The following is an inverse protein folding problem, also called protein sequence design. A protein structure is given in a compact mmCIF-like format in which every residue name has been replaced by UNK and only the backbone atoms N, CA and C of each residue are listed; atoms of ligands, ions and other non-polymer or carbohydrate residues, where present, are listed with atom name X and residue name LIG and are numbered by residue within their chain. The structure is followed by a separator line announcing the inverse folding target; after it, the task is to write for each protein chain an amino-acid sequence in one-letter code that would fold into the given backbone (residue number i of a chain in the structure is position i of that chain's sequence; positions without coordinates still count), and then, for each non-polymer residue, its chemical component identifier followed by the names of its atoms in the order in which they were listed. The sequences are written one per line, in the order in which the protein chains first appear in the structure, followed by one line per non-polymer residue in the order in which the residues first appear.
data_IF_015925133191
#
_entry.id   IF_015925133191
#
_cell.length_a   1.000
_cell.length_b   1.000
_cell.length_c   1.000
_cell.angle_alpha   90.00
_cell.angle_beta   90.00
_cell.angle_gamma   90.00
#
_symmetry.space_group_name_H-M   'P 1'
#
loop_
_entity.id
_entity.type
_entity.pdbx_description
1 polymer ?
#
# COMPACT_ATOMS: atom_id res chain seq x y z
N UNK A 1 -35.77 18.23 -8.08
CA UNK A 1 -35.94 18.52 -7.20
C UNK A 1 -35.15 17.10 -6.28
N UNK A 2 -35.78 16.23 -6.28
CA UNK A 2 -34.33 14.92 -5.46
C UNK A 2 -32.70 15.05 -5.49
N UNK A 3 -31.74 15.25 -6.55
CA UNK A 3 -30.71 15.63 -6.42
C UNK A 3 -29.73 17.02 -5.79
N UNK A 4 -31.08 17.75 -5.98
CA UNK A 4 -30.85 19.23 -5.16
C UNK A 4 -30.82 19.19 -3.67
N UNK A 5 -32.06 18.06 -3.19
CA UNK A 5 -32.01 17.70 -1.68
C UNK A 5 -30.90 16.91 -0.84
N UNK A 6 -29.93 16.34 -1.79
CA UNK A 6 -28.67 15.49 -1.57
C UNK A 6 -27.74 15.82 -2.07
N UNK A 7 -26.71 17.00 -0.83
CA UNK A 7 -25.52 17.74 -1.45
C UNK A 7 -24.47 16.69 -1.01
N UNK A 8 -24.17 15.74 -0.98
CA UNK A 8 -23.43 15.07 -1.62
C UNK A 8 -23.37 14.37 -2.99
N UNK A 9 -24.98 13.70 -2.89
CA UNK A 9 -25.10 13.62 -4.68
C UNK A 9 -25.14 14.39 -5.52
N UNK A 10 -25.37 15.72 -5.29
CA UNK A 10 -25.22 16.75 -6.39
C UNK A 10 -23.76 17.50 -6.61
N UNK A 11 -22.45 17.18 -5.62
CA UNK A 11 -21.77 17.07 -6.03
C UNK A 11 -20.67 16.30 -6.01
N UNK A 12 -21.41 15.10 -6.35
CA UNK A 12 -20.63 14.17 -6.98
C UNK A 12 -20.95 14.07 -8.71
N UNK A 13 -22.43 14.34 -8.65
CA UNK A 13 -22.70 14.57 -9.93
C UNK A 13 -22.03 15.93 -10.76
N UNK A 14 -21.94 16.51 -9.75
CA UNK A 14 -20.90 17.80 -10.62
C UNK A 14 -19.87 17.47 -10.80
N UNK A 15 -18.67 17.07 -9.80
CA UNK A 15 -17.71 16.72 -9.96
C UNK A 15 -17.51 16.02 -11.14
N UNK A 16 -18.04 14.76 -11.30
CA UNK A 16 -17.86 13.40 -12.63
C UNK A 16 -18.93 14.57 -14.02
N UNK A 17 -19.36 15.26 -14.27
CA UNK A 17 -19.46 16.41 -15.26
C UNK A 17 -18.54 17.33 -15.65
N UNK A 18 -18.10 17.89 -14.64
CA UNK A 18 -17.03 19.10 -14.82
C UNK A 18 -15.72 18.99 -14.76
N UNK A 19 -15.28 18.26 -14.12
CA UNK A 19 -14.11 18.21 -13.23
C UNK A 19 -13.00 16.61 -14.31
N UNK A 20 -14.16 15.46 -13.98
CA UNK A 20 -13.08 14.31 -14.63
C UNK A 20 -12.75 14.11 -15.93
N UNK A 21 -11.90 13.45 -16.40
CA UNK A 21 -11.34 13.61 -17.72
C UNK A 21 -12.48 13.91 -18.79
N UNK A 22 -12.19 14.49 -19.78
CA UNK A 22 -13.27 14.68 -20.84
C UNK A 22 -13.86 15.82 -20.53
N UNK A 23 -14.07 15.99 -19.01
CA UNK A 23 -15.13 17.19 -18.60
C UNK A 23 -14.78 18.91 -18.97
N UNK A 24 -15.55 19.82 -18.79
CA UNK A 24 -14.93 20.75 -19.26
C UNK A 24 -13.83 21.99 -18.24
N UNK A 25 -14.13 21.26 -16.93
CA UNK A 25 -13.18 22.05 -16.51
C UNK A 25 -12.14 20.76 -16.21
N UNK A 26 -11.47 20.05 -16.75
CA UNK A 26 -10.48 19.16 -16.88
C UNK A 26 -9.33 19.28 -17.09
N UNK A 27 -8.47 19.72 -16.67
CA UNK A 27 -6.97 20.01 -17.44
C UNK A 27 -5.63 18.58 -16.89
N UNK A 28 -5.17 18.48 -17.72
CA UNK A 28 -4.73 17.39 -18.14
C UNK A 28 -3.16 17.70 -17.01
N UNK A 29 -2.37 16.76 -16.15
CA UNK A 29 -1.52 17.17 -15.31
C UNK A 29 -0.16 17.20 -16.55
N UNK A 30 0.91 17.92 -15.73
CA UNK A 30 2.12 18.68 -16.43
C UNK A 30 3.27 18.24 -15.68
N UNK A 31 4.51 18.49 -15.88
CA UNK A 31 5.54 18.47 -15.56
C UNK A 31 5.51 19.32 -14.90
N UNK A 32 4.75 20.80 -14.72
CA UNK A 32 4.63 22.03 -14.81
C UNK A 32 3.93 21.83 -13.25
N UNK A 33 2.79 21.45 -12.97
CA UNK A 33 2.04 20.71 -12.09
C UNK A 33 2.03 19.45 -11.05
N UNK A 34 2.59 18.43 -11.56
CA UNK A 34 3.18 17.34 -10.65
C UNK A 34 4.76 17.54 -10.70
N UNK A 35 5.18 16.91 -9.44
CA UNK A 35 6.61 16.58 -9.59
C UNK A 35 7.20 15.32 -10.16
N UNK A 36 8.19 15.26 -10.92
CA UNK A 36 8.87 13.79 -11.31
C UNK A 36 8.75 13.06 -9.91
N UNK A 37 8.40 11.51 -10.57
CA UNK A 37 8.03 10.25 -9.31
C UNK A 37 9.58 10.21 -9.27
N UNK A 38 10.43 10.26 -9.81
CA UNK A 38 11.56 9.99 -8.87
C UNK A 38 11.98 10.66 -7.99
N UNK A 39 12.00 12.16 -8.25
CA UNK A 39 11.67 12.82 -6.91
C UNK A 39 10.77 12.96 -5.93
N UNK A 40 9.91 12.19 -5.51
CA UNK A 40 8.73 11.82 -4.62
C UNK A 40 9.35 10.88 -4.22
N UNK A 41 9.81 9.99 -5.07
CA UNK A 41 10.68 8.69 -4.29
C UNK A 41 11.76 9.05 -3.93
N UNK A 42 12.64 9.77 -3.71
CA UNK A 42 13.23 10.11 -3.11
C UNK A 42 13.31 10.98 -1.76
N UNK A 43 12.53 11.97 -1.91
CA UNK A 43 11.88 12.70 -0.65
C UNK A 43 11.05 11.81 0.24
N UNK A 44 10.38 10.31 -0.42
CA UNK A 44 9.89 9.44 0.77
C UNK A 44 10.82 8.51 1.55
N UNK A 45 12.09 8.24 0.44
CA UNK A 45 13.04 7.85 1.47
C UNK A 45 14.06 8.85 2.75
N UNK A 46 14.24 9.75 2.45
CA UNK A 46 14.57 11.02 2.85
C UNK A 46 13.94 11.02 4.18
N UNK A 47 12.63 10.69 4.29
CA UNK A 47 12.12 11.01 5.90
C UNK A 47 12.04 9.39 6.54
N UNK A 48 12.84 8.34 5.84
CA UNK A 48 12.77 6.75 6.40
C UNK A 48 11.01 6.48 6.01
N UNK A 49 10.42 6.96 4.79
CA UNK A 49 9.31 6.08 4.59
C UNK A 49 9.40 5.53 3.48
N UNK A 50 8.35 4.71 2.87
CA UNK A 50 7.67 3.34 2.14
C UNK A 50 7.39 4.40 0.94
N UNK A 51 8.13 4.11 -0.32
CA UNK A 51 7.48 4.58 -1.15
C UNK A 51 6.51 3.34 -1.87
N UNK A 52 5.17 3.64 -1.75
CA UNK A 52 4.35 2.62 -2.09
C UNK A 52 3.79 3.39 -3.79
N UNK A 53 3.37 2.28 -4.33
CA UNK A 53 2.86 1.99 -5.73
C UNK A 53 1.42 1.85 -5.78
N UNK A 54 0.42 2.62 -6.30
CA UNK A 54 -0.82 2.62 -6.36
C UNK A 54 -1.22 1.90 -7.49
N UNK A 55 -2.41 0.95 -7.20
CA UNK A 55 -2.94 0.10 -8.42
C UNK A 55 -4.53 0.14 -8.66
N UNK A 56 -4.70 0.49 -9.68
CA UNK A 56 -6.29 0.87 -9.56
C UNK A 56 -7.39 -0.14 -9.61
N UNK A 57 -7.53 -1.44 -10.99
CA UNK A 57 -8.18 -2.45 -11.11
C UNK A 57 -7.79 -3.14 -12.66
N UNK A 58 -6.16 -3.15 -13.20
CA UNK A 58 -5.74 -3.02 -14.18
C UNK A 58 -6.88 -3.40 -15.84
N UNK A 59 -8.01 -2.63 -15.77
CA UNK A 59 -8.84 -2.60 -17.18
C UNK A 59 -7.57 -1.35 -17.77
N UNK A 60 -7.04 -0.75 -17.43
CA UNK A 60 -6.12 0.05 -18.36
C UNK A 60 -5.35 0.02 -18.92
N UNK A 61 -4.59 0.45 -20.43
CA UNK A 61 -3.58 0.09 -20.21
C UNK A 61 -2.29 -0.16 -19.74
N UNK A 62 -1.82 0.83 -19.31
CA UNK A 62 -0.59 1.34 -18.31
C UNK A 62 -0.80 0.25 -17.07
N UNK A 63 -2.07 -0.58 -17.03
CA UNK A 63 -1.75 -1.51 -16.18
C UNK A 63 -2.19 -3.35 -16.53
N UNK A 64 -2.26 -3.41 -17.36
CA UNK A 64 -2.59 -4.72 -18.02
C UNK A 64 -1.46 -5.51 -17.81
N UNK A 65 -0.13 -4.88 -17.87
CA UNK A 65 0.96 -6.00 -17.74
C UNK A 65 1.60 -5.45 -16.02
N UNK A 66 1.16 -6.61 -15.39
CA UNK A 66 1.54 -6.06 -13.69
C UNK A 66 3.02 -6.01 -13.49
N UNK A 67 3.93 -7.34 -14.51
CA UNK A 67 4.92 -7.78 -14.04
C UNK A 67 6.03 -6.31 -14.71
N UNK A 68 5.82 -6.22 -16.07
CA UNK A 68 6.14 -4.65 -16.33
C UNK A 68 6.11 -3.44 -15.43
N UNK A 69 4.87 -3.23 -14.96
CA UNK A 69 4.12 -2.00 -14.56
C UNK A 69 4.91 -1.99 -12.99
N UNK A 70 5.46 -3.22 -12.15
CA UNK A 70 5.85 -3.10 -10.66
C UNK A 70 7.25 -3.32 -10.63
N UNK A 71 7.61 -3.83 -12.05
CA UNK A 71 9.42 -4.05 -12.49
C UNK A 71 9.92 -2.24 -12.33
N UNK A 72 8.68 -2.08 -13.43
CA UNK A 72 9.29 0.19 -13.68
C UNK A 72 9.02 0.33 -12.19
N UNK A 73 8.18 0.21 -11.52
CA UNK A 73 8.14 1.24 -10.17
C UNK A 73 9.36 0.70 -9.23
N UNK A 74 9.71 -0.48 -9.10
CA UNK A 74 10.47 -0.82 -8.87
C UNK A 74 11.69 -0.48 -8.65
N UNK A 75 11.96 -0.38 -10.14
CA UNK A 75 13.27 0.74 -10.56
C UNK A 75 13.34 1.75 -10.57
N UNK A 76 12.70 2.62 -9.88
CA UNK A 76 12.43 3.57 -9.37
C UNK A 76 12.62 3.89 -8.02
N UNK A 77 12.41 3.00 -7.18
CA UNK A 77 12.21 2.55 -6.00
C UNK A 77 10.67 2.57 -5.15
N UNK A 78 10.18 2.30 -5.99
CA UNK A 78 9.23 2.07 -4.89
C UNK A 78 9.08 0.28 -4.14
N UNK A 79 8.68 0.03 -2.61
CA UNK A 79 9.20 -0.85 -2.16
C UNK A 79 7.64 -1.92 -2.12
N UNK A 80 6.31 -1.31 -2.53
CA UNK A 80 5.11 -1.86 -1.44
C UNK A 80 4.07 -1.45 -2.98
N UNK A 81 3.17 -2.42 -2.84
CA UNK A 81 1.98 -1.82 -3.70
C UNK A 81 0.89 -1.64 -2.90
N UNK A 82 -0.04 -0.52 -3.04
CA UNK A 82 -1.43 -0.27 -2.39
C UNK A 82 -2.33 -0.69 -3.61
N UNK A 83 -3.76 -1.19 -3.03
CA UNK A 83 -4.64 -1.84 -3.57
C UNK A 83 -5.85 -1.58 -2.48
N UNK A 84 -6.96 -0.87 -2.98
CA UNK A 84 -8.16 -0.86 -2.23
C UNK A 84 -9.25 -2.19 -3.19
N UNK A 85 -9.38 -3.30 -2.18
CA UNK A 85 -9.85 -3.95 -2.47
C UNK A 85 -11.64 -4.27 -3.00
N UNK A 86 -11.76 -3.64 -2.30
CA UNK A 86 -13.12 -3.40 -2.55
C UNK A 86 -14.07 -3.23 -3.91
N UNK A 87 -13.09 -2.32 -4.44
CA UNK A 87 -13.39 -2.10 -5.77
C UNK A 87 -13.20 -2.67 -6.67
N UNK A 88 -12.00 -3.95 -6.89
CA UNK A 88 -12.47 -4.80 -7.32
C UNK A 88 -12.57 -5.86 -7.33
N UNK A 89 -13.85 -6.40 -5.99
CA UNK A 89 -14.70 -7.62 -6.39
C UNK A 89 -16.12 -7.37 -5.68
N UNK A 90 -16.35 -6.17 -5.59
CA UNK A 90 -17.68 -5.56 -5.07
C UNK A 90 -18.43 -5.09 -6.32
N UNK A 91 -18.79 -5.87 -7.13
CA UNK A 91 -19.27 -4.53 -8.77
C UNK A 91 -20.41 -5.85 -9.05
N UNK A 92 -21.17 -4.98 -9.54
CA UNK A 92 -22.32 -5.51 -9.70
C UNK A 92 -22.61 -5.80 -11.50
N UNK A 93 -21.83 -5.50 -12.74
CA UNK A 93 -22.07 -6.21 -13.71
C UNK A 93 -21.18 -7.31 -13.34
N UNK A 94 -21.67 -8.52 -13.70
CA UNK A 94 -20.83 -10.05 -13.42
C UNK A 94 -19.36 -10.08 -14.14
N UNK A 95 -19.71 -9.48 -15.60
CA UNK A 95 -18.64 -9.73 -16.56
C UNK A 95 -17.65 -8.28 -16.08
N UNK A 96 -17.61 -7.26 -15.98
CA UNK A 96 -16.61 -5.95 -14.48
C UNK A 96 -15.84 -6.95 -13.45
N UNK A 97 -17.25 -7.46 -12.35
CA UNK A 97 -16.22 -8.65 -12.00
C UNK A 97 -15.47 -9.22 -12.17
N UNK A 98 -16.03 -10.43 -12.68
CA UNK A 98 -14.82 -11.01 -13.22
C UNK A 98 -13.24 -10.87 -13.84
N UNK A 99 -13.75 -9.31 -15.07
CA UNK A 99 -12.24 -8.93 -15.37
C UNK A 99 -11.32 -8.44 -14.16
N UNK A 100 -12.08 -7.82 -12.88
CA UNK A 100 -11.23 -6.88 -12.41
C UNK A 100 -10.55 -7.86 -10.83
N UNK A 101 -11.42 -8.90 -10.62
CA UNK A 101 -11.17 -10.19 -10.09
C UNK A 101 -9.81 -11.18 -10.35
N UNK A 102 -9.70 -11.13 -11.82
CA UNK A 102 -8.87 -11.94 -12.44
C UNK A 102 -7.33 -10.70 -12.49
N UNK A 103 -8.02 -9.15 -12.63
CA UNK A 103 -6.62 -8.62 -12.52
C UNK A 103 -6.20 -8.17 -11.34
N UNK A 104 -6.83 -8.46 -10.35
CA UNK A 104 -6.37 -8.08 -8.55
C UNK A 104 -5.63 -9.74 -8.84
N UNK A 105 -5.74 -10.95 -8.64
CA UNK A 105 -5.09 -12.26 -8.84
C UNK A 105 -3.91 -11.79 -9.77
N UNK A 106 -3.78 -11.12 -11.37
CA UNK A 106 -2.57 -10.41 -11.75
C UNK A 106 -1.33 -9.38 -10.82
N UNK A 107 -2.19 -8.62 -10.11
CA UNK A 107 -2.03 -7.67 -9.55
C UNK A 107 -1.17 -8.27 -8.12
N UNK A 108 -1.90 -9.04 -7.56
CA UNK A 108 -1.28 -10.15 -6.01
C UNK A 108 0.04 -10.79 -6.58
N UNK A 109 -0.05 -11.72 -7.90
CA UNK A 109 0.95 -12.72 -7.80
C UNK A 109 2.55 -11.70 -8.46
N UNK A 110 2.15 -10.60 -9.47
CA UNK A 110 3.23 -9.91 -9.83
C UNK A 110 4.32 -9.37 -8.41
N UNK A 111 3.09 -9.00 -7.40
CA UNK A 111 3.91 -8.24 -6.38
C UNK A 111 4.35 -9.45 -5.40
N UNK A 112 3.91 -10.59 -4.87
CA UNK A 112 4.53 -11.74 -4.49
C UNK A 112 5.59 -12.23 -5.26
N UNK A 113 6.14 -11.90 -6.77
CA UNK A 113 7.14 -12.46 -7.42
C UNK A 113 8.21 -11.35 -7.30
N UNK A 114 8.11 -9.84 -7.14
CA UNK A 114 9.04 -9.17 -6.51
C UNK A 114 8.86 -8.76 -4.68
N UNK A 115 8.69 -9.85 -4.24
CA UNK A 115 8.70 -9.45 -2.63
C UNK A 115 7.88 -8.02 -2.26
N UNK A 116 7.00 -7.65 -3.21
CA UNK A 116 6.05 -6.04 -2.29
C UNK A 116 5.19 -6.95 -1.40
N UNK A 117 5.38 -6.26 -0.49
CA UNK A 117 4.19 -6.21 0.45
C UNK A 117 3.03 -5.33 -0.08
N UNK A 118 1.76 -5.57 0.40
CA UNK A 118 0.73 -5.05 0.08
C UNK A 118 -0.22 -4.36 1.02
N UNK A 119 -0.34 -2.87 0.43
CA UNK A 119 -1.00 -2.11 1.80
C UNK A 119 -2.42 -1.93 1.07
N UNK A 120 -3.00 -2.81 1.81
CA UNK A 120 -5.17 -2.65 1.69
C UNK A 120 -5.91 -1.82 2.25
N UNK A 121 -6.90 -1.15 2.09
CA UNK A 121 -7.67 -0.41 2.98
C UNK A 121 -8.75 0.42 2.03
N UNK A 122 -9.89 0.95 2.56
CA UNK A 122 -10.80 1.56 1.88
C UNK A 122 -10.75 3.01 1.43
N UNK A 123 -9.25 3.42 0.99
CA UNK A 123 -9.26 4.95 0.89
C UNK A 123 -10.28 5.62 1.58
N UNK A 124 -11.45 5.58 2.04
CA UNK A 124 -12.62 6.72 3.16
C UNK A 124 -12.08 7.79 2.33
N UNK A 125 -12.24 7.96 0.95
CA UNK A 125 -12.21 9.17 0.19
C UNK A 125 -13.86 9.47 -0.28
N UNK A 126 -14.86 9.20 0.12
CA UNK A 126 -16.33 8.96 0.07
C UNK A 126 -17.20 8.71 1.01
N UNK A 127 -18.48 9.75 1.38
CA UNK A 127 -19.33 8.86 2.64
C UNK A 127 -19.70 7.65 2.35
N UNK A 128 -20.28 6.86 2.81
CA UNK A 128 -21.07 5.30 2.70
C UNK A 128 -19.34 4.40 2.45
N UNK A 129 -18.37 4.44 2.62
CA UNK A 129 -17.00 3.25 2.51
C UNK A 129 -17.31 2.29 3.72
N UNK A 130 -16.78 1.76 3.94
CA UNK A 130 -17.23 0.76 5.28
C UNK A 130 -15.39 1.29 5.31
N UNK A 131 -15.65 1.09 7.10
CA UNK A 131 -14.69 1.34 7.64
C UNK A 131 -13.27 0.57 7.41
N UNK A 132 -13.37 -0.80 7.32
CA UNK A 132 -12.90 -1.97 6.70
C UNK A 132 -13.25 -2.79 5.36
N UNK A 133 -12.68 -3.08 4.84
CA UNK A 133 -13.19 -3.95 3.54
C UNK A 133 -13.55 -5.47 4.74
N UNK A 134 -14.37 -5.97 3.59
CA UNK A 134 -14.90 -7.08 3.95
C UNK A 134 -13.67 -8.43 3.04
N UNK A 135 -13.11 -8.72 4.48
CA UNK A 135 -12.24 -9.50 4.47
C UNK A 135 -12.61 -10.91 4.71
N UNK A 136 -14.12 -11.58 4.32
CA UNK A 136 -15.03 -12.31 4.47
C UNK A 136 -15.21 -12.53 2.69
N UNK A 137 -15.20 -11.87 2.09
CA UNK A 137 -15.41 -11.86 0.51
C UNK A 137 -14.69 -13.59 0.17
N UNK A 138 -15.53 -14.36 -0.55
CA UNK A 138 -14.59 -15.12 -1.40
C UNK A 138 -13.57 -15.13 -2.06
N UNK A 139 -13.71 -13.75 -2.76
CA UNK A 139 -12.72 -13.07 -4.08
C UNK A 139 -11.72 -13.07 -3.27
N UNK A 140 -11.71 -12.35 -2.07
CA UNK A 140 -10.49 -12.32 -1.33
C UNK A 140 -9.44 -12.97 -0.43
N UNK A 141 -10.27 -14.42 0.12
CA UNK A 141 -9.99 -15.04 1.21
C UNK A 141 -8.41 -15.80 0.56
N UNK A 142 -8.25 -15.68 -1.30
CA UNK A 142 -6.94 -16.47 -1.21
C UNK A 142 -5.50 -15.25 -0.88
N UNK A 143 -5.95 -13.94 -0.39
CA UNK A 143 -4.76 -13.10 -0.44
C UNK A 143 -4.80 -12.43 0.81
N UNK A 144 -5.37 -13.22 2.17
CA UNK A 144 -5.85 -12.94 3.15
C UNK A 144 -4.38 -12.96 3.78
N UNK A 145 -3.76 -13.93 3.98
CA UNK A 145 -2.13 -13.70 4.26
C UNK A 145 -0.93 -12.56 3.57
N UNK A 146 -1.35 -12.94 2.62
CA UNK A 146 -0.85 -11.43 1.59
C UNK A 146 -0.93 -10.13 2.30
N UNK A 147 -1.90 -9.92 2.88
CA UNK A 147 -2.75 -8.83 2.93
C UNK A 147 -2.58 -8.35 4.66
N UNK A 148 -2.30 -9.52 5.06
CA UNK A 148 -2.19 -9.72 6.57
C UNK A 148 -0.27 -9.22 6.87
N UNK A 149 -0.07 -10.21 6.20
CA UNK A 149 2.12 -10.11 5.86
C UNK A 149 2.31 -8.26 5.35
N UNK A 150 1.44 -7.97 4.84
CA UNK A 150 1.42 -6.46 4.29
C UNK A 150 1.39 -5.33 5.50
N UNK A 151 0.24 -5.81 6.50
CA UNK A 151 -0.10 -5.46 7.52
C UNK A 151 1.23 -4.65 8.41
N UNK A 152 1.24 -6.35 9.04
CA UNK A 152 2.72 -6.30 9.64
C UNK A 152 3.60 -6.04 9.64
N UNK A 153 4.15 -6.18 8.31
CA UNK A 153 4.83 -5.49 7.03
C UNK A 153 5.01 -3.40 8.16
N UNK A 154 4.43 -3.04 7.32
CA UNK A 154 4.16 -1.29 7.75
C UNK A 154 4.27 -1.21 8.71
N UNK A 155 3.81 -1.90 9.76
CA UNK A 155 3.47 -1.78 11.58
C UNK A 155 4.89 -2.01 11.97
N UNK A 156 5.34 -3.11 11.62
CA UNK A 156 6.56 -3.53 12.20
C UNK A 156 7.74 -2.46 11.58
N UNK A 157 7.94 -1.85 10.05
CA UNK A 157 8.44 -0.74 9.92
C UNK A 157 8.36 0.41 10.72
N UNK A 158 6.84 0.96 10.28
CA UNK A 158 6.50 2.47 11.35
C UNK A 158 7.20 1.97 12.90
N UNK A 159 6.92 1.15 14.05
CA UNK A 159 7.67 0.66 14.79
C UNK A 159 9.13 0.92 14.98
N UNK A 160 9.79 0.45 14.25
CA UNK A 160 10.80 0.36 14.41
C UNK A 160 11.35 1.81 13.75
N UNK A 161 11.16 2.56 12.75
CA UNK A 161 11.41 4.10 12.22
C UNK A 161 11.12 4.65 13.48
N UNK A 162 9.86 5.14 13.91
CA UNK A 162 10.22 6.23 14.93
C UNK A 162 10.85 5.69 16.24
N UNK A 163 10.87 4.21 16.67
CA UNK A 163 11.42 3.73 18.60
C UNK A 163 12.53 3.88 18.12
N UNK A 164 13.63 3.49 17.21
CA UNK A 164 14.82 2.96 17.05
C UNK A 164 15.62 3.63 15.82
N UNK A 165 14.97 4.20 14.82
CA UNK A 165 15.64 4.72 13.51
C UNK A 165 15.93 3.78 12.99
N UNK A 166 15.33 2.19 13.15
CA UNK A 166 15.59 1.39 12.39
C UNK A 166 14.85 0.94 11.16
N UNK A 167 13.87 2.10 10.22
CA UNK A 167 13.14 1.70 9.41
C UNK A 167 13.71 1.21 8.27
N UNK A 168 13.00 1.04 7.27
CA UNK A 168 12.96 0.24 6.03
C UNK A 168 14.40 0.31 5.31
N UNK A 169 14.29 1.97 5.31
CA UNK A 169 15.21 3.13 4.34
C UNK A 169 16.40 3.59 5.15
N UNK A 170 16.60 2.53 6.57
CA UNK A 170 17.53 3.42 7.35
C UNK A 170 19.04 2.85 7.14
N UNK A 171 20.38 3.89 7.33
CA UNK A 171 21.62 3.05 7.39
C UNK A 171 21.49 1.48 7.92
N UNK A 172 21.00 1.44 9.22
CA UNK A 172 20.80 0.17 9.72
C UNK A 172 20.50 -1.04 8.89
N UNK A 173 18.90 -1.01 7.90
CA UNK A 173 18.44 -1.86 7.59
C UNK A 173 19.19 -2.03 6.28
N UNK A 174 20.10 -1.14 5.75
CA UNK A 174 20.89 -1.49 4.83
C UNK A 174 22.14 -2.00 4.95
N UNK A 175 22.73 -1.73 5.94
CA UNK A 175 24.02 -2.92 6.43
C UNK A 175 23.66 -4.04 7.21
N UNK A 176 22.74 -4.52 7.27
CA UNK A 176 22.42 -6.02 7.56
C UNK A 176 21.29 -7.42 6.79
N UNK A 177 20.68 -5.93 5.32
CA UNK A 177 20.23 -6.89 4.62
C UNK A 177 20.57 -6.33 3.25
N UNK A 178 20.60 -7.79 2.88
CA UNK A 178 21.32 -7.49 1.46
C UNK A 178 19.92 -8.07 0.46
N UNK A 179 19.42 -8.91 1.25
CA UNK A 179 18.06 -9.33 0.33
C UNK A 179 16.55 -8.67 0.58
N UNK A 180 15.75 -8.39 -0.22
CA UNK A 180 14.11 -7.55 0.07
C UNK A 180 13.53 -8.81 0.94
N UNK A 181 13.20 -10.25 0.20
CA UNK A 181 12.59 -11.09 1.15
C UNK A 181 12.81 -11.18 2.35
N UNK A 182 14.13 -11.40 2.69
CA UNK A 182 14.49 -11.33 4.17
C UNK A 182 13.80 -9.73 4.99
N UNK A 183 14.69 -8.86 4.49
CA UNK A 183 14.21 -7.55 5.20
C UNK A 183 12.63 -7.55 5.22
N UNK A 184 11.56 -7.80 4.27
CA UNK A 184 9.93 -7.96 4.75
C UNK A 184 10.02 -8.49 5.43
N UNK A 185 10.57 -10.02 5.70
CA UNK A 185 10.45 -11.08 6.47
C UNK A 185 10.50 -10.70 7.81
N UNK A 186 12.09 -10.20 8.13
CA UNK A 186 11.98 -9.14 9.49
C UNK A 186 10.79 -8.26 9.88
N UNK A 187 10.65 -7.12 9.02
CA UNK A 187 9.79 -6.35 9.58
C UNK A 187 8.17 -6.88 9.44
N UNK A 188 7.73 -7.89 9.08
CA UNK A 188 6.71 -8.28 9.37
C UNK A 188 6.75 -9.19 10.79
N UNK A 189 7.75 -9.97 10.75
CA UNK A 189 7.52 -10.73 12.07
C UNK A 189 7.64 -9.50 13.72
N UNK A 190 8.48 -8.39 13.15
CA UNK A 190 8.39 -7.70 14.23
C UNK A 190 7.05 -6.91 14.85
N UNK A 191 6.56 -6.60 13.29
CA UNK A 191 4.45 -5.98 13.46
C UNK A 191 3.95 -7.08 14.29
N UNK A 192 4.77 -8.90 14.17
CA UNK A 192 4.03 -9.77 14.61
C UNK A 192 3.90 -9.51 16.47
N UNK A 193 4.97 -9.30 16.56
CA UNK A 193 5.35 -8.81 17.89
C UNK A 193 4.89 -8.17 18.58
N UNK A 194 5.27 -6.85 18.02
CA UNK A 194 4.69 -5.59 19.00
C UNK A 194 3.48 -4.96 18.49
N UNK A 195 3.15 -4.93 19.48
CA UNK A 195 1.76 -5.03 20.25
C UNK A 195 1.38 -2.94 19.76
N UNK A 196 0.36 -2.81 19.16
CA UNK A 196 -0.07 -1.09 19.18
C UNK A 196 0.25 -0.07 20.53
N UNK A 197 -0.10 -1.11 21.71
CA UNK A 197 0.15 -0.87 22.90
C UNK A 197 1.47 -0.80 23.62
N UNK A 198 2.02 -1.80 22.99
CA UNK A 198 3.65 -1.59 23.69
C UNK A 198 4.47 -0.62 23.18
N UNK A 199 5.24 -0.03 24.18
CA UNK A 199 6.20 0.94 24.66
C UNK A 199 7.10 -0.33 24.16
N UNK A 200 7.82 0.34 22.62
CA UNK A 200 9.16 0.13 22.87
C UNK A 200 10.38 1.01 22.77
N UNK A 201 10.73 1.00 23.90
CA UNK A 201 12.33 1.52 24.15
C UNK A 201 13.29 0.98 23.30
N UNK A 202 13.72 2.13 22.22
CA UNK A 202 14.49 2.13 21.04
C UNK A 202 15.51 2.10 21.37
N UNK A 203 16.32 2.59 22.71
CA UNK A 203 17.76 2.28 23.29
C UNK A 203 18.33 1.44 23.40
N UNK A 204 17.37 0.16 23.69
CA UNK A 204 17.98 -0.73 23.76
C UNK A 204 18.13 -2.22 22.53
N UNK A 205 17.92 -1.28 21.16
CA UNK A 205 18.04 -1.85 19.88
C UNK A 205 19.12 -0.91 19.15
N UNK A 206 19.58 0.05 19.60
CA UNK A 206 20.18 0.49 19.04
C UNK A 206 21.60 0.28 18.29
N UNK A 207 22.24 -0.82 18.29
CA UNK A 207 23.02 -1.64 18.03
C UNK A 207 23.35 -3.00 17.82
N UNK A 208 21.69 -3.44 18.08
CA UNK A 208 20.95 -4.94 17.76
C UNK A 208 21.11 -5.41 16.85
N UNK A 209 21.98 -6.73 16.01
CA UNK A 209 21.41 -7.15 14.77
C UNK A 209 20.08 -7.61 14.84
N UNK A 210 19.16 -7.78 13.47
CA UNK A 210 18.27 -8.20 13.48
C UNK A 210 17.60 -9.31 14.41
N UNK A 211 18.69 -10.64 14.27
CA UNK A 211 18.23 -11.47 15.46
C UNK A 211 18.24 -11.31 16.87
N UNK A 212 18.82 -10.08 17.41
CA UNK A 212 19.34 -9.70 18.54
C UNK A 212 17.95 -8.57 18.92
N UNK A 213 17.42 -7.77 17.88
CA UNK A 213 16.42 -7.05 18.05
C UNK A 213 15.15 -7.84 18.20
N UNK A 214 14.74 -8.78 17.78
CA UNK A 214 14.04 -9.85 17.33
C UNK A 214 13.81 -10.41 18.93
N UNK A 215 14.70 -11.02 19.35
CA UNK A 215 15.06 -11.80 20.44
C UNK A 215 14.58 -10.09 21.83
N UNK A 216 15.11 -9.28 21.85
CA UNK A 216 14.67 -8.43 22.55
C UNK A 216 13.18 -7.77 22.87
N UNK A 217 12.92 -7.94 21.29
CA UNK A 217 11.40 -7.45 21.07
C UNK A 217 10.41 -8.39 21.81
N UNK A 218 10.91 -9.86 21.63
CA UNK A 218 10.04 -11.03 21.97
C UNK A 218 9.75 -10.87 23.61
N UNK A 219 10.66 -10.66 24.53
CA UNK A 219 10.80 -10.50 25.61
C UNK A 219 10.41 -9.61 26.26
N UNK A 220 9.40 -8.54 25.21
CA UNK A 220 8.97 -6.95 25.62
C UNK A 220 7.10 -7.21 25.39
N UNK A 221 7.09 -7.81 25.03
CA UNK A 221 5.63 -8.47 23.86
C UNK A 221 4.69 -8.93 25.09
#
# INVERSE_FOLDING_TARGET
AALLADPPALHEKMRAKLMKFGGVGYVAPTAETFPDIRTVIEMTKGMDALPTMTWLDGTNPGESDMGALLGLAESMGAVALNIIPDRNWNIKDPQDKRIKVENLDKAVRAARSLNMPLCVGTELNKLGLPFVDDFSATELQPYLQDFADGAYFFWGHTALAVKAGMGFASDWAEAHFSNRADKNAFYAKVGRLVSPKACIDGSTLRDATPDQALRILEKSA
#
